data_IF_079454319298
#
_entry.id   IF_079454319298
#
_cell.length_a   1.000
_cell.length_b   1.000
_cell.length_c   1.000
_cell.angle_alpha   90.00
_cell.angle_beta   90.00
_cell.angle_gamma   90.00
#
_symmetry.space_group_name_H-M   'P 1'
#
loop_
_entity.id
_entity.type
_entity.pdbx_description
1 polymer ?
#
# COMPACT_ATOMS: atom_id res chain seq x y z
N UNK A 1 -17.92 33.09 -8.23
CA UNK A 1 -16.99 32.91 -8.68
C UNK A 1 -15.69 33.77 -8.34
N UNK A 2 -14.45 33.07 -7.89
CA UNK A 2 -13.36 34.40 -7.68
C UNK A 2 -11.80 34.03 -8.20
N UNK A 3 -11.48 34.98 -8.36
CA UNK A 3 -10.11 34.53 -9.36
C UNK A 3 -8.86 34.25 -7.78
N UNK A 4 -7.92 33.50 -8.54
CA UNK A 4 -6.98 32.68 -7.58
C UNK A 4 -6.38 34.43 -6.94
N UNK A 5 -5.85 35.32 -8.12
CA UNK A 5 -5.05 36.80 -7.61
C UNK A 5 -6.34 37.29 -6.33
N UNK A 6 -7.45 37.23 -6.80
CA UNK A 6 -8.30 38.14 -5.82
C UNK A 6 -8.71 37.15 -4.43
N UNK A 7 -8.49 36.09 -4.29
CA UNK A 7 -8.39 35.05 -3.18
C UNK A 7 -7.46 35.70 -2.55
N UNK A 8 -6.03 35.19 -2.88
CA UNK A 8 -4.77 35.33 -2.15
C UNK A 8 -4.88 36.91 -1.36
N UNK A 9 -4.74 38.23 -2.68
CA UNK A 9 -5.41 39.04 -1.89
C UNK A 9 -6.54 39.34 -0.74
N UNK A 10 -7.21 38.89 -0.53
CA UNK A 10 -8.07 39.12 0.47
C UNK A 10 -7.79 37.86 1.51
N UNK A 11 -6.87 37.01 1.26
CA UNK A 11 -6.18 36.36 2.57
C UNK A 11 -4.97 37.29 3.47
N UNK A 12 -4.29 37.50 2.47
CA UNK A 12 -3.15 38.83 2.98
C UNK A 12 -3.69 39.43 3.31
N UNK A 13 -4.45 40.35 3.56
CA UNK A 13 -5.85 41.18 3.27
C UNK A 13 -6.17 41.02 4.85
N UNK A 14 -6.29 40.13 4.86
CA UNK A 14 -6.90 39.40 6.47
C UNK A 14 -8.68 39.59 6.23
N UNK A 15 -9.07 39.65 5.37
CA UNK A 15 -10.63 39.61 5.10
C UNK A 15 -10.69 37.71 4.83
N UNK A 16 -10.00 37.46 4.27
CA UNK A 16 -10.55 35.54 4.83
C UNK A 16 -9.55 35.15 5.86
N UNK A 17 -10.17 34.33 6.79
CA UNK A 17 -9.98 33.69 7.96
C UNK A 17 -9.47 32.75 7.65
N UNK A 18 -8.34 31.89 7.62
CA UNK A 18 -7.75 30.26 7.33
C UNK A 18 -7.74 29.43 8.73
N UNK A 19 -7.66 30.19 9.52
CA UNK A 19 -7.35 29.72 11.09
C UNK A 19 -8.07 29.70 12.12
N UNK A 20 -8.84 28.72 11.77
CA UNK A 20 -10.24 28.49 12.64
C UNK A 20 -9.32 26.87 13.44
N UNK A 21 -9.08 26.57 14.50
CA UNK A 21 -8.55 26.02 15.77
C UNK A 21 -9.37 24.80 15.43
N UNK A 22 -10.08 24.25 14.83
CA UNK A 22 -11.48 23.27 15.42
C UNK A 22 -10.70 22.15 14.19
N UNK A 23 -9.67 22.08 13.21
CA UNK A 23 -9.31 21.27 12.47
C UNK A 23 -8.62 20.05 13.05
N UNK A 24 -8.92 18.62 12.90
CA UNK A 24 -7.92 17.45 13.47
C UNK A 24 -6.70 17.75 12.01
N UNK A 25 -5.52 17.96 12.06
CA UNK A 25 -4.85 18.33 10.97
C UNK A 25 -4.32 17.17 10.39
N UNK A 26 -5.33 17.12 9.55
CA UNK A 26 -4.53 16.52 8.33
C UNK A 26 -4.14 16.94 7.09
N UNK A 27 -2.60 17.38 7.31
CA UNK A 27 -1.98 18.32 6.67
C UNK A 27 -1.60 17.39 4.82
N UNK A 28 -2.07 18.44 3.93
CA UNK A 28 -1.30 17.87 2.27
C UNK A 28 -0.15 17.42 2.49
N UNK A 29 0.10 16.10 2.30
CA UNK A 29 1.73 16.24 1.61
C UNK A 29 1.72 16.95 0.81
N UNK A 30 3.44 17.37 0.14
CA UNK A 30 3.80 17.34 -0.74
C UNK A 30 2.93 17.45 -1.99
N UNK A 31 3.11 15.93 -2.35
CA UNK A 31 2.48 15.56 -3.73
C UNK A 31 0.96 16.28 -3.56
N UNK A 32 0.19 16.07 -2.85
CA UNK A 32 -0.93 15.97 -2.77
C UNK A 32 -1.12 17.90 -2.59
N UNK A 33 -0.37 18.59 -2.45
CA UNK A 33 -0.29 20.03 -2.67
C UNK A 33 0.31 20.49 -4.28
N UNK A 34 0.90 19.82 -4.58
CA UNK A 34 1.39 19.82 -6.15
C UNK A 34 0.20 19.44 -6.99
N UNK A 35 -0.30 18.57 -6.86
CA UNK A 35 -1.86 18.31 -7.40
C UNK A 35 -2.65 19.63 -7.48
N UNK A 36 -2.87 20.15 -6.52
CA UNK A 36 -3.69 21.26 -6.28
C UNK A 36 -3.26 22.22 -7.18
N UNK A 37 -1.72 22.70 -7.52
CA UNK A 37 -0.97 23.35 -8.49
C UNK A 37 -1.40 23.06 -9.88
N UNK A 38 -1.10 21.70 -9.96
CA UNK A 38 -1.56 20.57 -11.57
C UNK A 38 -2.90 21.22 -11.66
N UNK A 39 -4.27 21.21 -10.79
CA UNK A 39 -5.14 21.13 -11.31
C UNK A 39 -5.64 22.77 -11.82
N UNK A 40 -5.24 23.43 -10.83
CA UNK A 40 -5.28 24.73 -11.33
C UNK A 40 -4.70 25.22 -13.18
N UNK A 41 -3.24 24.61 -13.25
CA UNK A 41 -2.27 25.08 -14.66
C UNK A 41 -2.93 24.32 -15.54
N UNK A 42 -3.92 22.97 -15.23
CA UNK A 42 -3.89 22.09 -16.30
C UNK A 42 -5.82 22.56 -16.86
N UNK A 43 -6.46 23.54 -15.54
CA UNK A 43 -7.61 23.83 -15.74
C UNK A 43 -8.78 22.48 -15.62
N UNK A 44 -8.63 21.81 -14.69
CA UNK A 44 -8.80 20.38 -13.93
C UNK A 44 -9.55 21.28 -12.43
N UNK A 45 -11.12 21.16 -13.07
CA UNK A 45 -11.79 21.59 -11.73
C UNK A 45 -11.43 21.38 -10.50
N UNK A 46 -11.00 22.13 -9.51
CA UNK A 46 -11.81 22.18 -8.06
C UNK A 46 -12.81 22.29 -7.41
N UNK A 47 -12.97 21.45 -6.79
CA UNK A 47 -14.43 21.61 -5.60
C UNK A 47 -14.51 22.59 -5.55
N UNK A 48 -15.89 23.21 -4.65
CA UNK A 48 -16.20 24.30 -4.68
C UNK A 48 -15.02 24.72 -3.21
N UNK A 49 -14.70 26.11 -2.91
CA UNK A 49 -14.64 26.72 -1.52
C UNK A 49 -15.68 27.13 -0.79
N UNK A 50 -15.77 26.76 -0.09
CA UNK A 50 -16.91 27.24 1.44
C UNK A 50 -16.50 27.97 2.42
N UNK A 51 -17.32 29.61 1.99
CA UNK A 51 -16.54 30.24 2.96
C UNK A 51 -17.84 30.80 3.89
N UNK A 52 -18.13 31.40 5.16
CA UNK A 52 -18.87 31.79 6.12
C UNK A 52 -18.19 33.23 6.29
N UNK A 53 -19.60 33.74 6.26
CA UNK A 53 -19.45 35.57 6.40
C UNK A 53 -19.95 35.69 7.53
N UNK A 54 -19.00 36.26 8.64
CA UNK A 54 -19.28 36.74 9.84
C UNK A 54 -19.82 37.77 10.16
N UNK A 55 -20.05 38.67 11.17
CA UNK A 55 -20.82 39.96 11.52
C UNK A 55 -19.69 40.69 11.03
N UNK A 56 -18.47 40.67 11.32
CA UNK A 56 -17.26 41.60 11.04
C UNK A 56 -17.14 41.49 9.65
N UNK A 57 -17.83 41.02 8.52
CA UNK A 57 -17.68 41.22 7.17
C UNK A 57 -16.46 40.24 6.71
N UNK A 58 -15.76 39.02 7.41
CA UNK A 58 -14.99 38.82 7.62
C UNK A 58 -15.56 36.98 6.95
N UNK A 59 -14.54 36.51 6.22
CA UNK A 59 -14.67 35.18 4.99
C UNK A 59 -13.80 34.01 5.86
N UNK A 60 -14.74 33.31 6.99
CA UNK A 60 -14.19 31.95 7.58
C UNK A 60 -14.31 30.84 7.00
N UNK A 61 -12.89 30.03 6.65
CA UNK A 61 -12.99 29.12 5.67
C UNK A 61 -13.61 27.45 6.11
N UNK A 62 -14.61 27.39 5.64
CA UNK A 62 -15.67 26.15 5.84
C UNK A 62 -15.21 24.93 5.17
N UNK A 63 -14.45 24.70 4.15
CA UNK A 63 -13.78 23.94 3.09
C UNK A 63 -13.01 24.90 2.33
N UNK A 64 -11.92 23.69 1.64
CA UNK A 64 -10.93 24.24 0.73
C UNK A 64 -9.19 24.90 1.43
N UNK A 65 -9.43 24.92 2.75
CA UNK A 65 -8.27 25.31 3.64
C UNK A 65 -7.12 24.37 3.34
N UNK A 66 -6.75 22.87 3.11
CA UNK A 66 -5.85 22.73 2.24
C UNK A 66 -5.37 23.05 0.87
N UNK A 67 -6.48 23.58 0.12
CA UNK A 67 -6.22 23.95 -1.34
C UNK A 67 -5.87 25.35 -0.96
N UNK A 68 -6.31 26.15 -0.81
CA UNK A 68 -6.00 27.11 -0.22
C UNK A 68 -4.57 27.61 0.32
N UNK A 69 -3.75 26.72 0.92
CA UNK A 69 -2.67 26.73 1.73
C UNK A 69 -1.75 26.08 0.50
N UNK A 70 -2.14 25.14 -0.26
CA UNK A 70 -1.31 24.84 -1.32
C UNK A 70 -0.72 26.35 -2.11
N UNK A 71 -2.20 26.80 -2.54
CA UNK A 71 -1.93 28.63 -3.41
C UNK A 71 -1.18 29.37 -2.83
N UNK A 72 -1.02 29.35 -1.29
CA UNK A 72 -0.50 30.15 -0.77
C UNK A 72 1.37 30.40 -0.71
N UNK A 73 1.29 28.81 -0.53
CA UNK A 73 2.45 28.29 -0.78
C UNK A 73 3.33 28.44 -1.36
N UNK A 74 2.67 28.26 -3.17
CA UNK A 74 3.31 28.05 -4.28
C UNK A 74 3.56 29.53 -4.57
N UNK A 75 2.56 30.50 -4.33
CA UNK A 75 2.89 31.77 -4.88
C UNK A 75 3.80 32.60 -3.58
N UNK A 76 4.29 32.16 -3.02
CA UNK A 76 5.07 32.48 -2.00
C UNK A 76 6.42 32.02 -1.97
N UNK A 77 6.59 30.98 -2.60
CA UNK A 77 7.53 30.05 -3.40
C UNK A 77 8.03 29.21 -2.28
N UNK A 78 7.32 28.67 -1.07
CA UNK A 78 7.50 27.68 -0.10
C UNK A 78 6.96 25.84 -0.64
N UNK A 79 6.10 26.17 -2.35
CA UNK A 79 5.81 24.76 -2.51
C UNK A 79 6.67 24.80 -3.93
N UNK A 80 7.28 23.77 -4.42
CA UNK A 80 7.87 23.75 -5.70
C UNK A 80 6.89 22.77 -7.18
N UNK A 81 7.00 23.29 -7.69
CA UNK A 81 6.13 22.53 -8.89
C UNK A 81 6.48 22.47 -10.22
N UNK A 82 7.29 21.15 -10.87
CA UNK A 82 7.89 21.30 -11.90
C UNK A 82 8.96 21.33 -11.75
N UNK A 83 9.69 21.50 -10.72
CA UNK A 83 11.00 21.90 -10.09
C UNK A 83 11.00 23.80 -10.45
N UNK A 84 10.18 23.86 -9.92
CA UNK A 84 10.31 25.42 -10.35
C UNK A 84 9.41 26.16 -8.89
N UNK A 85 10.04 26.78 -8.68
CA UNK A 85 9.01 27.96 -7.67
C UNK A 85 8.83 28.58 -8.19
N UNK A 86 7.29 29.63 -7.69
CA UNK A 86 6.66 30.78 -8.38
C UNK A 86 7.69 31.68 -8.94
N UNK A 87 8.45 32.22 -8.68
CA UNK A 87 9.17 33.41 -9.18
C UNK A 87 10.31 32.43 -10.46
N UNK A 88 10.39 31.34 -10.43
CA UNK A 88 10.86 30.87 -11.97
C UNK A 88 9.80 30.32 -12.91
N UNK A 89 8.70 30.82 -12.47
CA UNK A 89 7.85 30.30 -13.65
C UNK A 89 7.49 31.24 -14.30
N UNK A 90 7.00 31.01 -15.81
CA UNK A 90 7.11 32.49 -16.54
C UNK A 90 5.38 32.86 -16.89
N UNK A 91 5.93 34.15 -17.20
CA UNK A 91 4.82 34.92 -17.05
C UNK A 91 3.39 34.83 -17.71
N UNK A 92 3.51 34.00 -18.33
CA UNK A 92 2.15 33.65 -19.30
C UNK A 92 1.33 32.30 -17.98
N UNK A 93 2.59 31.57 -17.37
CA UNK A 93 1.27 30.48 -16.36
C UNK A 93 1.47 31.35 -15.12
N UNK A 94 2.04 32.25 -14.63
CA UNK A 94 1.87 33.02 -13.56
C UNK A 94 0.09 33.62 -14.01
N UNK A 95 0.20 34.49 -15.27
CA UNK A 95 -1.31 35.27 -15.43
C UNK A 95 -2.37 33.89 -15.85
N UNK A 96 -2.19 32.91 -16.30
CA UNK A 96 -2.84 31.86 -16.28
C UNK A 96 -3.48 31.54 -14.69
N UNK A 97 -2.26 30.98 -14.09
CA UNK A 97 -2.68 30.74 -12.43
C UNK A 97 -3.59 31.58 -12.46
N UNK A 98 -3.03 32.88 -12.10
CA UNK A 98 -3.97 34.14 -11.84
C UNK A 98 -5.12 34.54 -11.93
N UNK A 99 -5.34 34.48 -13.08
CA UNK A 99 -6.69 33.84 -13.85
C UNK A 99 -8.01 33.36 -13.65
N UNK A 100 -7.40 32.08 -13.33
CA UNK A 100 -8.02 30.60 -13.05
C UNK A 100 -9.20 31.30 -11.78
N UNK A 101 -10.59 31.25 -12.54
CA UNK A 101 -11.55 30.79 -11.46
C UNK A 101 -12.06 30.04 -10.51
N UNK A 102 -12.21 30.62 -9.19
CA UNK A 102 -12.64 29.58 -8.27
C UNK A 102 -13.86 29.27 -8.10
N UNK A 103 -14.79 28.28 -7.71
CA UNK A 103 -15.84 27.93 -7.59
C UNK A 103 -15.76 28.25 -6.05
N UNK A 104 -15.81 29.82 -5.75
CA UNK A 104 -16.31 30.52 -4.07
C UNK A 104 -17.87 29.99 -3.60
N UNK A 105 -18.15 29.69 -2.70
CA UNK A 105 -19.47 29.63 -1.90
C UNK A 105 -20.00 30.40 -0.55
N UNK A 106 -20.20 31.72 -0.92
CA UNK A 106 -20.17 32.49 0.67
C UNK A 106 -21.47 32.12 1.24
N UNK A 107 -21.43 31.75 2.24
CA UNK A 107 -22.61 31.72 3.28
C UNK A 107 -22.62 32.69 4.38
N UNK A 108 -23.75 32.85 4.86
CA UNK A 108 -24.50 33.56 6.10
C UNK A 108 -25.42 32.96 6.98
N UNK A 109 -25.59 33.38 8.08
CA UNK A 109 -26.72 32.71 9.12
C UNK A 109 -26.86 32.71 9.98
N UNK A 110 -27.15 32.03 10.96
CA UNK A 110 -27.07 30.93 12.33
C UNK A 110 -25.81 29.79 12.26
N UNK A 111 -25.31 30.28 13.59
CA UNK A 111 -24.29 29.34 13.87
C UNK A 111 -24.58 27.84 13.75
N UNK A 112 -25.82 27.36 14.00
CA UNK A 112 -26.34 26.21 14.05
C UNK A 112 -26.35 26.00 12.30
N UNK A 113 -26.29 26.51 11.33
CA UNK A 113 -26.81 26.63 10.16
C UNK A 113 -24.92 26.02 9.50
N UNK A 114 -24.17 27.04 10.31
CA UNK A 114 -22.69 26.96 10.03
C UNK A 114 -22.24 25.62 10.17
N UNK A 115 -21.99 25.14 11.34
CA UNK A 115 -22.12 23.21 11.89
C UNK A 115 -23.13 22.33 11.06
N UNK A 116 -23.96 22.72 10.80
CA UNK A 116 -24.36 22.04 9.57
C UNK A 116 -24.05 21.60 8.52
N UNK A 117 -24.04 23.03 7.53
CA UNK A 117 -23.08 22.83 6.13
C UNK A 117 -21.44 22.35 6.48
N UNK A 118 -20.93 22.51 7.73
CA UNK A 118 -19.84 22.32 7.82
C UNK A 118 -19.15 20.48 7.82
N UNK A 119 -20.82 19.92 8.97
CA UNK A 119 -20.80 18.72 8.75
C UNK A 119 -21.24 17.86 7.55
N UNK A 120 -22.04 18.49 7.11
CA UNK A 120 -22.43 18.00 5.47
C UNK A 120 -21.53 17.64 4.56
N UNK A 121 -20.59 18.64 4.25
CA UNK A 121 -19.80 18.90 3.32
C UNK A 121 -18.63 17.63 4.24
N UNK A 122 -18.17 17.92 4.95
CA UNK A 122 -16.80 16.49 5.10
C UNK A 122 -17.77 15.38 5.58
N UNK A 123 -18.90 15.43 5.77
CA UNK A 123 -19.08 13.55 6.24
C UNK A 123 -19.95 13.01 5.27
N UNK A 124 -20.67 14.01 3.89
CA UNK A 124 -21.80 13.07 2.99
C UNK A 124 -20.75 12.63 1.47
N UNK A 125 -19.44 13.35 2.02
CA UNK A 125 -18.33 13.01 0.72
C UNK A 125 -17.85 11.06 1.03
N UNK A 126 -18.67 10.21 1.05
CA UNK A 126 -18.03 9.02 0.82
C UNK A 126 -16.77 8.55 -0.17
N UNK A 127 -15.55 8.42 0.00
CA UNK A 127 -14.49 8.49 -0.94
C UNK A 127 -14.93 7.19 -1.83
N UNK A 128 -14.63 7.68 -2.79
CA UNK A 128 -14.43 6.60 -4.11
C UNK A 128 -13.96 5.60 -3.91
N UNK A 129 -14.27 4.13 -4.05
CA UNK A 129 -12.79 3.30 -4.13
C UNK A 129 -11.68 3.15 -5.11
N UNK A 130 -10.57 2.72 -5.00
CA UNK A 130 -9.90 2.78 -6.07
C UNK A 130 -10.58 2.35 -7.49
N UNK A 131 -11.05 1.13 -7.54
CA UNK A 131 -12.15 0.18 -8.24
C UNK A 131 -13.23 0.95 -8.58
N UNK A 132 -14.28 1.93 -8.11
CA UNK A 132 -14.86 2.99 -8.87
C UNK A 132 -14.49 4.00 -9.56
N UNK A 133 -13.27 4.45 -8.98
CA UNK A 133 -12.36 5.37 -10.05
C UNK A 133 -12.15 4.77 -11.15
N UNK A 134 -11.37 3.50 -10.90
CA UNK A 134 -10.94 3.02 -12.15
C UNK A 134 -12.29 2.75 -13.01
N UNK A 135 -13.44 2.22 -12.38
CA UNK A 135 -14.41 1.68 -13.78
C UNK A 135 -15.24 3.32 -14.21
N UNK A 136 -15.21 4.38 -13.47
CA UNK A 136 -15.47 5.10 -13.68
C UNK A 136 -14.59 5.72 -14.98
N UNK A 137 -13.28 5.60 -14.68
CA UNK A 137 -12.47 6.09 -16.27
C UNK A 137 -12.57 5.20 -17.37
N UNK A 138 -12.73 3.88 -17.21
CA UNK A 138 -12.24 2.64 -17.71
C UNK A 138 -13.35 1.93 -18.13
N UNK A 139 -14.54 2.16 -17.89
CA UNK A 139 -15.84 1.52 -18.13
C UNK A 139 -16.17 1.03 -19.43
N UNK A 140 -16.37 -0.84 -19.46
CA UNK A 140 -16.12 -1.49 -20.77
C UNK A 140 -16.64 -2.74 -20.08
N UNK A 141 -16.72 -4.00 -21.26
CA UNK A 141 -16.68 -4.55 -21.50
C UNK A 141 -15.94 -5.88 -20.76
N UNK A 142 -14.84 -5.32 -20.33
CA UNK A 142 -13.73 -5.72 -19.70
C UNK A 142 -14.03 -5.66 -17.93
N UNK A 143 -14.09 -4.91 -17.72
CA UNK A 143 -14.71 -4.20 -16.51
C UNK A 143 -16.14 -5.29 -15.90
N UNK A 144 -16.93 -4.67 -16.50
CA UNK A 144 -18.30 -5.98 -16.39
C UNK A 144 -17.87 -7.37 -16.90
N UNK A 145 -17.45 -7.46 -16.97
CA UNK A 145 -16.67 -9.41 -16.75
C UNK A 145 -16.39 -9.61 -15.66
N UNK A 146 -15.27 -8.98 -15.46
CA UNK A 146 -14.27 -8.39 -13.95
C UNK A 146 -15.70 -8.80 -12.95
N UNK A 147 -16.41 -7.93 -12.53
CA UNK A 147 -17.30 -7.75 -12.03
C UNK A 147 -18.65 -8.72 -11.76
N UNK A 148 -19.01 -9.14 -12.90
CA UNK A 148 -19.88 -10.53 -13.22
C UNK A 148 -19.04 -11.67 -12.51
N UNK A 149 -17.32 -12.20 -12.70
CA UNK A 149 -16.77 -13.30 -12.60
C UNK A 149 -17.01 -13.05 -10.90
N UNK A 150 -16.24 -11.88 -10.22
CA UNK A 150 -16.04 -12.05 -9.09
C UNK A 150 -17.38 -12.17 -7.70
N UNK A 151 -18.94 -12.09 -8.79
CA UNK A 151 -20.05 -11.71 -8.56
C UNK A 151 -20.36 -13.15 -8.34
N UNK A 152 -20.07 -14.29 -9.29
CA UNK A 152 -21.43 -15.36 -9.29
C UNK A 152 -20.14 -16.35 -9.48
N UNK A 153 -19.04 -16.39 -9.61
CA UNK A 153 -17.78 -17.55 -9.30
C UNK A 153 -17.98 -18.12 -7.87
N UNK A 154 -17.73 -19.49 -7.87
CA UNK A 154 -17.93 -20.02 -6.52
C UNK A 154 -16.37 -20.35 -6.01
N UNK A 155 -15.53 -20.29 -6.64
CA UNK A 155 -14.12 -20.32 -6.12
C UNK A 155 -13.49 -18.67 -5.80
N UNK A 156 -13.62 -17.57 -6.50
CA UNK A 156 -13.95 -16.55 -6.41
C UNK A 156 -14.61 -15.97 -5.37
N UNK A 157 -15.90 -16.04 -4.64
CA UNK A 157 -16.41 -16.01 -3.51
C UNK A 157 -16.30 -16.91 -2.37
N UNK A 158 -15.47 -17.96 -2.40
CA UNK A 158 -15.44 -18.89 -1.60
C UNK A 158 -13.67 -18.28 -1.21
N UNK A 159 -12.63 -18.00 -1.70
CA UNK A 159 -11.36 -17.56 -1.61
C UNK A 159 -11.45 -15.66 -1.50
N UNK A 160 -11.98 -14.94 -1.90
CA UNK A 160 -12.06 -13.63 -2.15
C UNK A 160 -12.81 -13.20 -0.99
N UNK A 161 -14.23 -14.05 -0.62
CA UNK A 161 -14.74 -13.61 0.45
C UNK A 161 -15.79 -12.56 0.45
N UNK A 162 -16.63 -11.90 1.30
CA UNK A 162 -17.27 -10.55 0.99
C UNK A 162 -16.72 -9.98 0.25
N UNK A 163 -16.94 -8.98 -1.08
CA UNK A 163 -16.87 -8.02 -1.69
C UNK A 163 -17.46 -6.77 -0.84
N UNK A 164 -16.38 -5.95 -0.76
CA UNK A 164 -16.67 -4.55 0.08
C UNK A 164 -16.53 -3.05 -1.15
N UNK A 165 -17.22 -2.74 -2.12
CA UNK A 165 -16.72 -1.55 -2.91
C UNK A 165 -15.87 -1.95 -3.69
N UNK A 166 -16.06 -3.02 -4.74
CA UNK A 166 -14.54 -2.65 -5.30
C UNK A 166 -13.57 -3.66 -5.05
N UNK A 167 -13.18 -3.93 -3.93
CA UNK A 167 -12.20 -4.57 -3.39
C UNK A 167 -11.61 -5.53 -4.26
N UNK A 168 -12.39 -6.62 -3.89
CA UNK A 168 -12.23 -8.38 -4.89
C UNK A 168 -12.05 -7.47 -6.25
N UNK A 169 -12.45 -7.05 -6.96
CA UNK A 169 -11.93 -6.36 -8.34
C UNK A 169 -10.68 -5.64 -8.46
N UNK A 170 -10.16 -5.29 -7.37
CA UNK A 170 -9.24 -4.52 -7.56
C UNK A 170 -8.01 -5.63 -7.03
N UNK A 171 -8.31 -6.29 -6.16
CA UNK A 171 -7.28 -7.43 -5.77
C UNK A 171 -6.98 -8.51 -7.25
N UNK A 172 -7.70 -8.84 -7.43
CA UNK A 172 -8.03 -9.33 -9.05
C UNK A 172 -7.29 -9.15 -10.22
N UNK A 173 -7.55 -7.64 -10.32
CA UNK A 173 -7.00 -7.06 -11.47
C UNK A 173 -5.71 -6.76 -11.17
N UNK A 174 -5.06 -6.57 -9.96
CA UNK A 174 -3.50 -6.03 -9.87
C UNK A 174 -2.78 -7.78 -9.97
N UNK A 175 -3.54 -8.86 -9.45
CA UNK A 175 -2.99 -10.04 -9.34
C UNK A 175 -3.03 -10.60 -11.21
N UNK A 176 -3.73 -10.36 -12.01
CA UNK A 176 -3.79 -10.63 -13.61
C UNK A 176 -2.84 -9.94 -13.96
N UNK A 177 -2.42 -8.40 -13.85
CA UNK A 177 -1.47 -7.31 -14.47
C UNK A 177 0.27 -8.07 -13.25
N UNK A 178 -0.08 -8.65 -12.48
CA UNK A 178 1.59 -9.58 -12.09
C UNK A 178 1.51 -10.59 -13.00
N UNK A 179 0.34 -11.64 -12.69
CA UNK A 179 0.46 -12.69 -13.90
C UNK A 179 0.95 -12.48 -15.43
N UNK A 180 0.65 -10.98 -16.02
CA UNK A 180 1.11 -10.53 -17.28
C UNK A 180 2.16 -9.71 -17.21
N UNK A 181 2.49 -9.66 -16.35
CA UNK A 181 3.95 -8.57 -16.18
C UNK A 181 3.76 -7.65 -16.21
N UNK A 182 2.44 -6.71 -16.20
CA UNK A 182 2.14 -5.30 -16.66
C UNK A 182 2.61 -4.81 -15.23
N UNK A 183 3.13 -3.34 -15.44
CA UNK A 183 3.33 -2.62 -14.33
C UNK A 183 2.30 -1.59 -14.00
N UNK A 184 1.29 -1.09 -15.08
CA UNK A 184 0.80 -0.15 -14.74
C UNK A 184 -0.71 -0.61 -14.97
N UNK A 185 -1.47 -0.76 -13.71
CA UNK A 185 -2.83 -1.41 -13.92
C UNK A 185 -3.94 -0.32 -15.12
N UNK A 186 -3.70 0.59 -15.17
CA UNK A 186 -4.35 1.77 -15.50
C UNK A 186 -4.20 1.18 -17.28
N UNK A 187 -3.49 1.43 -17.54
CA UNK A 187 -2.94 1.21 -18.95
C UNK A 187 -3.52 -0.50 -19.56
N UNK A 188 -3.13 -1.31 -18.38
CA UNK A 188 -3.72 -2.44 -18.87
C UNK A 188 -5.47 -2.59 -19.30
N UNK A 189 -6.43 -2.15 -18.61
CA UNK A 189 -7.93 -2.25 -18.03
C UNK A 189 -7.95 -0.90 -19.10
N UNK A 190 -7.52 0.09 -20.17
CA UNK A 190 -8.00 1.24 -20.91
C UNK A 190 -7.22 0.39 -21.90
N UNK A 191 -6.70 -0.56 -22.65
CA UNK A 191 -6.11 -1.21 -23.45
C UNK A 191 -6.97 -2.46 -23.44
N UNK A 192 -7.70 -2.98 -22.75
CA UNK A 192 -8.08 -4.22 -22.59
C UNK A 192 -10.15 -3.69 -22.71
N UNK A 193 -9.99 -2.36 -22.26
CA UNK A 193 -11.61 -1.99 -22.15
C UNK A 193 -12.97 -2.27 -23.30
N UNK A 194 -12.72 -2.55 -24.53
CA UNK A 194 -13.67 -3.62 -25.05
C UNK A 194 -13.55 -4.66 -25.32
N UNK A 195 -12.60 -5.28 -24.58
CA UNK A 195 -12.53 -6.93 -24.70
C UNK A 195 -13.06 -8.09 -23.88
N UNK A 196 -13.24 -9.40 -23.84
CA UNK A 196 -14.02 -9.76 -23.03
C UNK A 196 -12.96 -9.91 -22.16
N UNK A 197 -13.36 -10.52 -20.76
CA UNK A 197 -12.74 -11.05 -19.57
C UNK A 197 -12.03 -12.05 -19.35
N UNK A 198 -12.64 -12.95 -20.74
CA UNK A 198 -12.82 -14.77 -20.27
C UNK A 198 -11.35 -15.26 -20.21
N UNK A 199 -10.17 -14.61 -21.27
CA UNK A 199 -8.75 -15.14 -21.40
C UNK A 199 -8.30 -14.84 -19.57
N UNK A 200 -8.53 -13.96 -18.81
CA UNK A 200 -7.90 -13.99 -17.49
C UNK A 200 -8.76 -14.31 -16.90
N UNK A 201 -10.16 -14.35 -17.20
CA UNK A 201 -10.93 -15.09 -16.10
C UNK A 201 -10.03 -16.86 -16.24
N UNK A 202 -10.23 -17.16 -17.19
CA UNK A 202 -9.66 -18.77 -16.86
C UNK A 202 -8.16 -18.80 -16.50
N UNK A 203 -7.11 -17.80 -16.39
CA UNK A 203 -6.20 -17.27 -16.02
C UNK A 203 -6.25 -17.40 -14.04
N UNK A 204 -7.09 -16.63 -13.92
CA UNK A 204 -7.29 -16.08 -12.44
C UNK A 204 -8.25 -17.64 -11.98
N UNK A 205 -8.82 -17.83 -12.73
CA UNK A 205 -9.84 -19.55 -12.39
C UNK A 205 -8.88 -20.42 -11.72
N UNK A 206 -7.56 -20.66 -12.95
CA UNK A 206 -6.90 -21.68 -12.71
C UNK A 206 -5.92 -21.56 -10.92
N UNK A 207 -5.61 -20.57 -10.87
CA UNK A 207 -5.02 -19.87 -9.55
C UNK A 207 -5.97 -19.52 -8.04
N UNK A 208 -7.08 -19.24 -8.69
CA UNK A 208 -8.09 -19.75 -7.58
C UNK A 208 -8.14 -20.66 -7.12
N UNK A 209 -8.40 -21.49 -8.08
CA UNK A 209 -8.77 -23.20 -7.68
C UNK A 209 -7.32 -24.04 -6.80
N UNK A 210 -6.23 -23.75 -7.46
CA UNK A 210 -5.08 -23.83 -6.54
C UNK A 210 -5.10 -23.59 -5.23
N UNK A 211 -5.74 -22.41 -4.73
CA UNK A 211 -6.00 -21.69 -3.46
C UNK A 211 -6.95 -22.57 -2.90
N UNK A 212 -8.18 -22.70 -3.81
CA UNK A 212 -9.23 -23.13 -2.77
C UNK A 212 -9.05 -24.81 -2.93
N UNK A 213 -8.43 -25.59 -3.19
CA UNK A 213 -7.80 -27.08 -3.09
C UNK A 213 -6.93 -27.41 -2.15
N UNK A 214 -5.73 -26.36 -1.98
CA UNK A 214 -4.41 -26.44 -1.33
C UNK A 214 -4.39 -25.99 0.38
N UNK A 215 -5.67 -24.75 0.52
CA UNK A 215 -5.46 -23.79 1.57
C UNK A 215 -7.20 -24.01 2.24
N UNK A 216 -6.82 -23.97 3.62
CA UNK A 216 -8.45 -23.70 4.28
C UNK A 216 -8.58 -22.20 5.03
N UNK A 217 -7.66 -21.28 5.19
CA UNK A 217 -7.55 -19.96 5.19
C UNK A 217 -7.08 -18.95 4.65
N UNK A 218 -8.01 -18.13 4.20
CA UNK A 218 -7.75 -17.13 3.18
C UNK A 218 -7.44 -15.95 3.37
N UNK A 219 -6.74 -15.77 4.90
CA UNK A 219 -6.39 -14.49 5.51
C UNK A 219 -5.07 -13.92 4.78
N UNK A 220 -4.00 -14.29 4.25
CA UNK A 220 -3.13 -13.86 3.61
C UNK A 220 -2.69 -13.85 2.07
N UNK A 221 -4.18 -13.63 1.57
CA UNK A 221 -4.53 -13.69 -0.21
C UNK A 221 -3.25 -13.57 -0.66
N UNK A 222 -2.78 -12.36 -1.01
CA UNK A 222 -1.51 -11.98 -1.76
C UNK A 222 -0.42 -13.09 -1.03
N UNK A 223 -0.18 -13.93 -0.54
CA UNK A 223 0.50 -14.60 -0.16
C UNK A 223 0.49 -15.85 -0.93
N UNK A 224 -0.50 -16.30 -1.04
CA UNK A 224 -1.29 -17.89 -1.48
C UNK A 224 -1.30 -17.50 -2.55
N UNK A 225 -2.05 -16.20 -3.79
CA UNK A 225 -1.86 -16.39 -5.14
C UNK A 225 0.02 -15.95 -5.39
N UNK A 226 1.23 -15.50 -4.84
CA UNK A 226 1.98 -15.56 -5.39
C UNK A 226 2.61 -16.97 -5.23
N UNK A 227 2.20 -17.96 -3.84
CA UNK A 227 2.42 -19.79 -4.23
C UNK A 227 1.54 -20.01 -5.08
N UNK A 228 0.74 -19.47 -5.81
CA UNK A 228 0.06 -20.11 -6.94
C UNK A 228 0.81 -19.94 -8.03
N UNK A 229 0.83 -18.67 -8.30
CA UNK A 229 1.85 -18.41 -9.49
C UNK A 229 2.74 -19.24 -9.68
N UNK A 230 3.26 -19.73 -8.51
CA UNK A 230 5.06 -20.64 -8.74
C UNK A 230 4.35 -21.86 -8.79
N UNK A 231 3.61 -22.16 -8.37
CA UNK A 231 3.26 -23.72 -8.10
C UNK A 231 1.72 -24.35 -8.65
N UNK A 232 1.30 -23.77 -9.24
CA UNK A 232 0.14 -23.85 -9.84
C UNK A 232 -0.14 -25.47 -10.60
N UNK A 233 1.40 -25.58 -11.33
CA UNK A 233 1.43 -26.48 -11.75
C UNK A 233 1.70 -28.36 -11.27
N UNK A 234 1.97 -27.58 -9.82
CA UNK A 234 2.17 -29.13 -9.20
C UNK A 234 1.11 -29.71 -7.92
N UNK A 235 -0.24 -28.66 -8.27
CA UNK A 235 -1.48 -29.12 -7.88
C UNK A 235 -1.74 -30.52 -6.92
N UNK A 236 -1.44 -31.58 -7.31
CA UNK A 236 -1.71 -32.56 -7.48
C UNK A 236 -0.99 -32.68 -5.86
N UNK A 237 0.45 -32.62 -5.81
CA UNK A 237 1.38 -33.31 -4.79
C UNK A 237 0.89 -31.90 -3.81
N UNK A 238 0.84 -30.93 -3.93
CA UNK A 238 0.25 -30.19 -2.81
C UNK A 238 -0.79 -30.39 -2.01
N UNK A 239 -2.02 -30.93 -3.10
CA UNK A 239 -3.23 -31.11 -2.45
C UNK A 239 -3.05 -32.70 -1.83
N UNK A 240 -2.14 -33.47 -1.78
CA UNK A 240 -1.80 -35.00 -1.17
C UNK A 240 -1.32 -33.90 0.22
N UNK A 241 -0.23 -32.84 -0.09
CA UNK A 241 0.15 -32.71 1.38
C UNK A 241 -0.86 -31.63 2.23
N UNK A 242 -2.18 -31.28 1.74
CA UNK A 242 -2.84 -30.38 2.44
C UNK A 242 -3.03 -30.04 3.79
N UNK A 243 -3.38 -31.61 4.01
CA UNK A 243 -3.55 -31.41 5.56
C UNK A 243 -2.36 -30.77 6.27
N UNK A 244 -1.24 -31.51 6.37
CA UNK A 244 -0.04 -30.63 7.13
C UNK A 244 0.29 -29.57 6.86
N UNK A 245 0.41 -28.90 5.19
CA UNK A 245 0.21 -27.63 5.26
C UNK A 245 -0.48 -26.47 5.73
N UNK A 246 -1.70 -26.57 5.72
CA UNK A 246 -2.61 -25.80 6.85
C UNK A 246 -2.21 -26.12 8.33
N UNK A 247 -1.99 -27.21 8.85
CA UNK A 247 -1.50 -27.67 10.30
C UNK A 247 -0.46 -26.85 10.42
N UNK A 248 0.82 -27.05 9.50
CA UNK A 248 1.76 -25.93 9.99
C UNK A 248 2.49 -24.66 9.87
N UNK A 249 1.34 -24.21 8.68
CA UNK A 249 1.38 -23.16 8.78
C UNK A 249 0.37 -22.42 9.69
N UNK A 250 -0.92 -23.00 10.27
CA UNK A 250 -1.30 -22.46 11.59
C UNK A 250 -0.06 -22.16 12.76
N UNK A 251 0.44 -23.21 13.07
CA UNK A 251 1.18 -23.62 14.48
C UNK A 251 2.32 -22.40 14.18
N UNK A 252 3.04 -22.32 12.97
CA UNK A 252 3.82 -20.82 12.50
C UNK A 252 2.91 -19.61 12.61
N UNK A 253 1.84 -19.47 12.18
CA UNK A 253 1.25 -17.90 12.29
C UNK A 253 1.31 -17.80 13.65
N UNK A 254 0.89 -18.80 14.85
CA UNK A 254 0.34 -18.72 15.97
C UNK A 254 2.08 -18.45 16.71
N UNK A 255 3.07 -18.79 16.33
CA UNK A 255 4.59 -18.86 16.90
C UNK A 255 4.90 -17.17 16.78
N UNK A 256 6.01 -17.01 17.95
CA UNK A 256 6.69 -15.71 18.01
C UNK A 256 7.50 -15.35 16.64
N UNK A 257 7.51 -16.68 16.14
CA UNK A 257 8.83 -16.18 15.05
C UNK A 257 7.81 -15.71 13.62
N UNK A 258 6.62 -15.68 13.52
CA UNK A 258 5.87 -14.92 12.43
C UNK A 258 5.61 -13.71 12.57
N UNK A 259 5.84 -12.70 14.39
CA UNK A 259 6.26 -11.47 14.19
C UNK A 259 7.41 -10.50 13.84
N UNK A 260 8.53 -11.60 13.38
CA UNK A 260 9.94 -11.19 13.30
C UNK A 260 10.71 -11.82 11.92
N UNK A 261 9.80 -12.40 11.33
CA UNK A 261 10.25 -13.06 9.48
C UNK A 261 9.60 -13.08 9.01
N UNK A 262 9.86 -12.36 7.48
CA UNK A 262 9.21 -12.34 6.75
C UNK A 262 8.14 -13.85 6.29
N UNK A 263 6.70 -13.55 6.25
CA UNK A 263 5.31 -14.63 6.09
C UNK A 263 5.66 -14.77 5.07
N UNK A 264 6.13 -14.39 3.73
CA UNK A 264 5.77 -14.74 2.35
C UNK A 264 6.83 -15.99 2.56
N UNK A 265 8.36 -15.46 2.86
CA UNK A 265 9.16 -16.82 2.90
C UNK A 265 8.81 -17.85 3.37
N UNK A 266 8.49 -17.50 4.55
CA UNK A 266 8.51 -18.31 5.93
C UNK A 266 7.64 -19.11 5.17
N UNK A 267 6.55 -19.10 5.09
CA UNK A 267 5.33 -19.92 4.42
C UNK A 267 5.60 -20.88 3.32
N UNK A 268 6.23 -20.01 2.43
CA UNK A 268 6.92 -20.47 1.14
C UNK A 268 7.71 -22.46 1.50
N UNK A 269 8.73 -21.65 2.71
CA UNK A 269 9.79 -22.81 2.80
C UNK A 269 9.32 -23.99 3.83
N UNK A 270 8.25 -23.63 4.29
CA UNK A 270 7.21 -24.46 5.09
C UNK A 270 6.89 -25.38 4.31
N UNK A 271 5.91 -24.84 3.30
CA UNK A 271 5.47 -25.98 2.37
C UNK A 271 6.45 -26.31 1.79
N UNK A 272 7.64 -25.45 1.18
CA UNK A 272 8.41 -26.87 0.03
C UNK A 272 9.50 -27.44 0.85
N UNK A 273 9.36 -27.34 2.20
CA UNK A 273 9.77 -29.06 3.41
C UNK A 273 9.21 -29.76 3.45
N UNK A 274 7.43 -29.72 3.53
CA UNK A 274 6.15 -30.96 3.73
C UNK A 274 6.95 -31.62 2.00
N UNK A 275 6.42 -30.95 1.15
CA UNK A 275 6.66 -31.15 0.01
C UNK A 275 7.87 -32.50 -0.37
N UNK A 276 8.27 -31.25 -0.38
CA UNK A 276 9.81 -32.71 -0.18
C UNK A 276 10.36 -33.22 1.22
N UNK A 277 9.45 -33.78 1.66
CA UNK A 277 9.61 -34.84 2.54
C UNK A 277 10.18 -34.72 3.63
N UNK A 278 10.86 -33.06 3.66
CA UNK A 278 11.94 -32.93 4.89
C UNK A 278 11.30 -32.44 6.44
N UNK A 279 12.07 -33.06 7.32
CA UNK A 279 11.57 -33.01 8.46
C UNK A 279 12.13 -32.42 9.23
N UNK A 280 11.58 -31.18 9.77
CA UNK A 280 12.21 -29.89 10.40
C UNK A 280 11.52 -29.91 11.59
N UNK A 281 12.54 -29.18 12.80
CA UNK A 281 11.96 -28.66 14.33
C UNK A 281 10.52 -27.58 14.16
N UNK A 282 10.20 -27.30 15.55
CA UNK A 282 8.90 -26.72 15.30
C UNK A 282 9.76 -25.04 15.77
N UNK A 283 11.18 -25.02 16.33
CA UNK A 283 11.45 -23.62 16.55
C UNK A 283 12.34 -23.57 15.06
N UNK A 284 11.94 -22.30 14.86
CA UNK A 284 13.26 -21.95 13.48
C UNK A 284 14.21 -21.21 14.02
N UNK A 285 13.76 -20.24 14.78
CA UNK A 285 14.16 -18.53 15.14
C UNK A 285 15.21 -19.39 16.05
N UNK A 286 16.67 -18.84 16.50
CA UNK A 286 17.63 -18.69 17.73
C UNK A 286 16.94 -17.47 18.54
N UNK A 287 16.60 -18.17 19.70
CA UNK A 287 16.69 -17.11 20.34
C UNK A 287 17.68 -16.02 21.50
N UNK A 288 17.05 -14.91 22.08
CA UNK A 288 18.49 -14.17 22.67
C UNK A 288 19.31 -14.65 23.19
N UNK A 289 18.95 -15.73 24.35
CA UNK A 289 20.04 -16.92 24.97
C UNK A 289 20.53 -17.86 24.19
N UNK A 290 20.10 -18.05 22.73
CA UNK A 290 21.02 -19.03 21.92
C UNK A 290 21.83 -18.31 21.34
N UNK A 291 21.94 -17.30 21.30
CA UNK A 291 22.35 -16.00 20.64
C UNK A 291 23.84 -15.32 21.37
N UNK A 292 23.12 -15.40 22.79
CA UNK A 292 24.01 -15.06 23.78
C UNK A 292 25.02 -16.38 24.26
N UNK A 293 24.55 -17.38 24.66
CA UNK A 293 25.45 -18.63 24.25
C UNK A 293 26.43 -18.96 22.90
N UNK A 294 25.99 -18.68 21.91
CA UNK A 294 26.75 -18.70 20.88
C UNK A 294 27.88 -17.96 20.47
N UNK A 295 27.59 -16.56 21.08
CA UNK A 295 28.58 -15.42 21.02
C UNK A 295 29.98 -15.64 22.28
N UNK A 296 29.35 -16.51 23.63
CA UNK A 296 30.09 -16.90 24.71
C UNK A 296 31.25 -17.82 24.41
N UNK A 297 31.12 -18.63 22.78
CA UNK A 297 31.71 -19.88 22.63
C UNK A 297 32.60 -19.56 21.52
N UNK A 298 33.04 -18.46 21.32
CA UNK A 298 33.03 -17.58 19.97
C UNK A 298 34.17 -16.41 20.45
N UNK A 299 35.28 -16.70 19.48
CA UNK A 299 36.43 -15.81 20.05
C UNK A 299 35.95 -14.47 19.67
N UNK A 300 36.51 -13.71 20.49
CA UNK A 300 35.89 -11.92 20.94
C UNK A 300 37.27 -11.00 20.72
N UNK A 301 37.36 -10.26 19.92
CA UNK A 301 38.49 -9.03 20.02
C UNK A 301 37.55 -7.60 19.96
N UNK A 302 38.45 -6.92 20.68
CA UNK A 302 37.62 -6.35 20.98
C UNK A 302 36.16 -5.29 21.10
N UNK A 303 35.39 -6.47 21.71
CA UNK A 303 34.55 -6.61 21.73
C UNK A 303 33.70 -6.50 19.75
N UNK A 304 34.37 -7.13 19.44
CA UNK A 304 33.96 -7.85 18.09
C UNK A 304 33.71 -9.02 17.51
N UNK A 305 33.18 -9.47 17.30
CA UNK A 305 33.12 -10.83 17.01
C UNK A 305 33.00 -11.43 14.94
N UNK A 306 33.61 -12.57 14.76
CA UNK A 306 33.89 -12.30 13.22
C UNK A 306 32.55 -13.19 12.47
N UNK A 307 32.25 -12.74 11.76
CA UNK A 307 31.14 -13.32 10.73
C UNK A 307 31.69 -14.98 9.43
N UNK A 308 30.75 -16.11 9.94
CA UNK A 308 31.14 -17.18 9.36
C UNK A 308 31.31 -16.97 8.04
N UNK A 309 30.47 -16.35 7.39
CA UNK A 309 30.89 -16.42 5.66
C UNK A 309 31.84 -15.58 5.24
N UNK A 310 31.88 -14.03 5.77
CA UNK A 310 32.79 -12.75 5.14
C UNK A 310 34.36 -12.90 5.82
N UNK A 311 34.29 -13.37 7.49
CA UNK A 311 35.77 -13.53 7.68
C UNK A 311 36.20 -12.13 8.39
N UNK A 312 35.21 -11.43 8.51
CA UNK A 312 35.62 -10.07 9.12
C UNK A 312 34.58 -9.89 9.87
N UNK A 313 34.97 -8.65 11.26
CA UNK A 313 34.90 -8.40 12.45
C UNK A 313 33.87 -7.07 12.63
N UNK A 314 32.73 -7.39 13.08
CA UNK A 314 31.97 -6.68 13.65
C UNK A 314 30.92 -7.04 14.82
N UNK A 315 30.43 -5.62 15.07
CA UNK A 315 29.91 -5.75 16.74
C UNK A 315 28.65 -6.71 16.91
N UNK A 316 28.79 -6.77 18.46
CA UNK A 316 27.19 -8.23 18.47
C UNK A 316 26.05 -8.17 18.16
N UNK A 317 25.68 -6.45 18.07
CA UNK A 317 24.52 -5.83 17.55
C UNK A 317 24.42 -5.81 16.00
N UNK A 318 25.36 -5.86 15.12
CA UNK A 318 25.38 -6.22 13.84
C UNK A 318 25.29 -7.87 13.74
N UNK A 319 25.37 -8.71 13.98
CA UNK A 319 25.49 -9.99 13.88
C UNK A 319 24.01 -10.67 13.94
N UNK A 320 23.89 -11.26 13.48
CA UNK A 320 22.75 -12.39 13.29
C UNK A 320 23.26 -13.68 13.37
N UNK A 321 21.93 -14.63 14.22
CA UNK A 321 22.34 -16.20 13.86
C UNK A 321 21.30 -16.51 13.11
N UNK A 322 21.92 -17.35 12.16
CA UNK A 322 21.42 -18.50 11.43
C UNK A 322 21.74 -19.64 11.40
N UNK A 323 21.31 -20.85 10.57
CA UNK A 323 21.51 -22.21 10.70
C UNK A 323 22.58 -22.71 9.84
N UNK A 324 23.74 -23.19 9.70
CA UNK A 324 24.58 -23.58 9.33
C UNK A 324 23.89 -24.63 8.07
N UNK A 325 23.36 -25.53 8.31
CA UNK A 325 22.58 -26.43 6.96
C UNK A 325 20.88 -25.68 6.97
N UNK A 326 20.57 -25.51 6.34
CA UNK A 326 19.37 -24.22 6.23
C UNK A 326 18.14 -25.27 6.91
N UNK A 327 17.39 -24.64 7.58
CA UNK A 327 15.61 -25.13 8.38
C UNK A 327 14.95 -25.79 7.46
N UNK A 328 14.81 -25.25 6.12
CA UNK A 328 14.37 -25.95 4.77
C UNK A 328 14.81 -26.86 4.35
N UNK A 329 16.11 -27.77 4.47
CA UNK A 329 16.80 -28.58 4.23
C UNK A 329 16.69 -29.43 5.02
N UNK A 330 16.12 -29.46 6.29
CA UNK A 330 16.30 -30.18 7.56
C UNK A 330 17.37 -29.81 8.75
N UNK A 331 17.56 -28.62 8.47
CA UNK A 331 18.55 -28.42 9.52
C UNK A 331 18.02 -28.22 10.94
N UNK A 332 18.36 -28.40 11.68
CA UNK A 332 17.79 -28.69 13.45
C UNK A 332 17.82 -26.98 13.97
N UNK A 333 17.31 -26.53 14.67
CA UNK A 333 18.17 -25.50 15.52
C UNK A 333 18.14 -25.49 16.89
N UNK A 334 19.14 -26.18 16.45
CA UNK A 334 20.32 -26.06 17.87
C UNK A 334 21.49 -25.61 17.63
N UNK A 335 22.40 -25.05 18.73
CA UNK A 335 23.44 -24.23 18.80
C UNK A 335 24.73 -24.84 18.02
N UNK A 336 24.74 -26.32 17.76
CA UNK A 336 25.30 -26.99 16.70
C UNK A 336 25.34 -26.79 15.61
N UNK A 337 24.14 -26.43 14.85
CA UNK A 337 23.85 -26.20 13.48
C UNK A 337 23.87 -24.44 13.37
N UNK A 338 24.52 -23.64 14.49
CA UNK A 338 24.09 -22.19 14.40
C UNK A 338 25.51 -21.85 14.16
N UNK A 339 25.08 -20.32 13.14
CA UNK A 339 26.37 -19.55 12.96
C UNK A 339 26.40 -17.94 13.35
N UNK A 340 27.26 -17.46 13.15
CA UNK A 340 27.31 -15.84 13.19
C UNK A 340 27.42 -15.41 12.08
N UNK A 341 25.86 -14.40 11.19
CA UNK A 341 26.65 -13.87 9.92
C UNK A 341 25.50 -12.16 10.16
N UNK A 342 26.98 -11.88 9.69
CA UNK A 342 26.26 -9.98 9.05
C UNK A 342 25.43 -10.11 8.21
N UNK A 343 24.65 -9.47 8.30
CA UNK A 343 23.20 -8.55 7.90
C UNK A 343 23.71 -8.89 6.23
N UNK A 344 24.48 -8.45 5.38
CA UNK A 344 24.81 -8.39 4.32
C UNK A 344 25.02 -9.87 3.92
N UNK A 345 25.59 -10.56 4.67
CA UNK A 345 25.97 -12.16 4.41
C UNK A 345 24.85 -12.83 4.63
N UNK A 346 23.62 -12.77 5.54
CA UNK A 346 22.93 -13.21 6.11
C UNK A 346 21.80 -12.87 5.03
N UNK A 347 21.14 -11.97 3.91
CA UNK A 347 20.80 -11.53 3.20
C UNK A 347 20.96 -12.29 1.93
N UNK A 348 22.08 -12.25 1.24
CA UNK A 348 22.81 -13.04 0.15
C UNK A 348 22.64 -14.88 0.45
N UNK A 349 22.23 -14.90 1.34
CA UNK A 349 22.15 -16.43 1.83
C UNK A 349 20.84 -16.89 1.55
N UNK A 350 19.99 -15.87 1.99
CA UNK A 350 18.27 -16.16 1.96
C UNK A 350 17.89 -16.23 0.53
N UNK A 351 18.55 -15.97 -0.06
CA UNK A 351 18.37 -16.18 -2.01
C UNK A 351 18.79 -17.26 -2.15
N UNK A 352 19.17 -18.41 -1.88
CA UNK A 352 19.63 -19.63 -2.40
C UNK A 352 18.94 -20.77 -2.31
#
# INVERSE_FOLDING_TARGET
>A
MMKIKELYEKIRDGIIISDIDLQREIIYNTEKQQLVIDSILNQVPLPAFYLWKNEDEKLEVLDGKQRIESIKKFIENDLMYNDKIWKQTDRETQDKFNSTELSVIVCSGSEDLKRKIFNRINTLGVPLSPYEVLNGLYNGEYLRGVTSYISQDKDALKVLGPNNRGKNQMKVLKYICNLRNVKELDDYVKTNQSKSFADDQRLIMKNLKFIREVFDDYGYLDILFNLSIKYAKDLTIWKEHKSDINIRIKRYLKSDDAKFTDKAVEIENIIQAIVQGISVDDKRLFTVDDKRELLAQKECQENKYQCECCKKWFYKEELQVDHIEPWSKGGRTVLSNAQLLCGPCNRKKGNI
#
